data_IF_851619591749
#
_entry.id   IF_851619591749
#
_cell.length_a   1.000
_cell.length_b   1.000
_cell.length_c   1.000
_cell.angle_alpha   90.00
_cell.angle_beta   90.00
_cell.angle_gamma   90.00
#
_symmetry.space_group_name_H-M   'P 1'
#
loop_
_entity.id
_entity.type
_entity.pdbx_description
1 polymer ?
#
# COMPACT_ATOMS: atom_id res chain seq x y z
N UNK A 1 -1.96 15.56 -27.99
CA UNK A 1 -2.52 16.45 -27.26
C UNK A 1 -3.71 15.96 -27.21
N UNK A 2 -4.52 15.53 -26.11
CA UNK A 2 -5.36 15.13 -25.62
C UNK A 2 -7.35 15.82 -25.63
N UNK A 3 -6.68 17.13 -26.59
CA UNK A 3 -8.05 17.79 -26.43
C UNK A 3 -9.23 17.10 -27.75
N UNK A 4 -10.14 17.43 -26.98
CA UNK A 4 -11.26 16.99 -27.58
C UNK A 4 -11.54 15.51 -28.21
N UNK A 5 -10.31 14.96 -27.27
CA UNK A 5 -10.76 12.96 -27.19
C UNK A 5 -11.69 12.75 -25.80
N UNK A 6 -12.06 11.13 -26.22
CA UNK A 6 -12.52 10.41 -25.72
C UNK A 6 -11.96 9.46 -24.60
N UNK A 7 -11.35 9.50 -23.04
CA UNK A 7 -10.41 8.25 -22.89
C UNK A 7 -10.78 7.74 -21.69
N UNK A 8 -10.81 6.25 -21.89
CA UNK A 8 -11.34 5.58 -21.40
C UNK A 8 -10.47 5.16 -19.70
N UNK A 9 -11.25 5.02 -18.92
CA UNK A 9 -10.16 4.83 -17.46
C UNK A 9 -10.49 3.58 -17.12
N UNK A 10 -10.41 2.36 -17.02
CA UNK A 10 -10.21 1.09 -16.94
C UNK A 10 -9.49 0.81 -15.26
N UNK A 11 -9.53 1.27 -14.95
CA UNK A 11 -9.15 1.34 -13.05
C UNK A 11 -10.05 1.40 -12.15
N UNK A 12 -9.68 0.98 -11.12
CA UNK A 12 -11.08 0.41 -10.16
C UNK A 12 -11.59 2.19 -9.65
N UNK A 13 -12.87 2.33 -9.77
CA UNK A 13 -13.46 3.44 -9.26
C UNK A 13 -13.04 4.51 -8.35
N UNK A 14 -12.48 3.82 -7.61
CA UNK A 14 -12.08 4.96 -6.50
C UNK A 14 -10.49 5.32 -7.27
N UNK A 15 -9.47 5.03 -7.38
CA UNK A 15 -8.23 5.33 -8.32
C UNK A 15 -8.37 6.10 -10.02
N UNK A 16 -10.26 6.35 -10.05
CA UNK A 16 -10.15 7.10 -11.65
C UNK A 16 -10.26 8.23 -11.27
N UNK A 17 -10.39 8.93 -9.80
CA UNK A 17 -10.91 10.27 -9.63
C UNK A 17 -9.90 11.41 -10.44
N UNK A 18 -8.37 11.01 -9.67
CA UNK A 18 -6.85 12.17 -9.89
C UNK A 18 -7.45 11.97 -11.40
N UNK A 19 -7.36 10.55 -12.06
CA UNK A 19 -7.08 10.66 -13.46
C UNK A 19 -8.48 11.70 -14.00
N UNK A 20 -9.63 11.64 -13.76
CA UNK A 20 -10.67 11.95 -14.09
C UNK A 20 -10.57 13.39 -14.16
N UNK A 21 -10.55 14.10 -13.21
CA UNK A 21 -9.94 15.61 -13.32
C UNK A 21 -8.72 15.83 -14.32
N UNK A 22 -7.57 14.93 -14.39
CA UNK A 22 -6.33 15.26 -14.99
C UNK A 22 -6.92 15.78 -16.55
N UNK A 23 -7.60 14.48 -17.10
CA UNK A 23 -8.31 15.06 -18.21
C UNK A 23 -9.00 15.66 -18.76
N UNK A 24 -9.88 16.03 -18.11
CA UNK A 24 -10.69 16.92 -17.90
C UNK A 24 -9.88 18.70 -17.81
N UNK A 25 -9.25 18.73 -17.59
CA UNK A 25 -8.22 19.82 -17.57
C UNK A 25 -7.72 20.16 -18.72
N UNK A 26 -7.70 18.56 -19.24
CA UNK A 26 -6.89 18.89 -20.62
C UNK A 26 -8.13 19.02 -21.80
N UNK A 27 -8.95 19.51 -21.65
CA UNK A 27 -10.53 19.06 -22.33
C UNK A 27 -10.78 18.00 -23.35
N UNK A 28 -10.26 17.04 -22.48
CA UNK A 28 -10.98 15.47 -22.87
C UNK A 28 -12.13 15.07 -21.98
N UNK A 29 -12.68 14.34 -22.87
CA UNK A 29 -13.88 13.77 -22.24
C UNK A 29 -13.46 12.18 -21.77
N UNK A 30 -13.58 11.91 -19.95
CA UNK A 30 -13.46 10.80 -19.45
C UNK A 30 -14.45 9.95 -19.27
N UNK A 31 -14.40 8.66 -19.42
CA UNK A 31 -15.35 7.50 -19.38
C UNK A 31 -14.94 6.35 -18.43
N UNK A 32 -15.39 6.60 -17.41
CA UNK A 32 -14.85 5.03 -16.64
C UNK A 32 -15.63 4.04 -16.56
N UNK A 33 -14.64 2.98 -17.23
CA UNK A 33 -15.42 1.48 -17.57
C UNK A 33 -14.01 0.62 -16.70
N UNK A 34 -14.39 0.56 -15.07
CA UNK A 34 -13.43 -0.52 -14.22
C UNK A 34 -13.66 -1.38 -14.58
N UNK A 35 -12.46 -2.24 -15.03
CA UNK A 35 -12.24 -3.40 -15.24
C UNK A 35 -11.76 -4.19 -14.01
N UNK A 36 -11.55 -3.98 -12.67
CA UNK A 36 -10.91 -4.30 -11.83
C UNK A 36 -11.98 -3.99 -10.59
N UNK A 37 -11.67 -4.53 -9.65
CA UNK A 37 -12.58 -3.95 -7.92
C UNK A 37 -11.36 -4.97 -6.97
N UNK A 38 -10.84 -3.90 -5.77
CA UNK A 38 -9.92 -4.33 -5.08
C UNK A 38 -10.67 -4.88 -4.35
N UNK A 39 -11.26 -5.91 -3.43
CA UNK A 39 -12.01 -6.35 -2.26
C UNK A 39 -11.05 -7.07 -1.21
N UNK A 40 -11.33 -6.35 0.16
CA UNK A 40 -11.08 -7.12 1.04
C UNK A 40 -11.02 -8.32 1.48
N UNK A 41 -9.95 -9.20 1.90
CA UNK A 41 -10.45 -10.14 2.21
C UNK A 41 -11.09 -10.58 3.64
N UNK A 42 -11.22 -9.52 3.82
CA UNK A 42 -11.88 -9.19 5.83
C UNK A 42 -10.91 -9.83 6.68
N UNK A 43 -12.05 -9.45 7.63
CA UNK A 43 -10.99 -10.71 8.82
C UNK A 43 -9.47 -11.68 8.56
N UNK A 44 -9.98 -12.73 8.06
CA UNK A 44 -9.35 -13.35 7.73
C UNK A 44 -7.89 -12.96 7.50
N UNK A 45 -7.41 -12.13 6.70
CA UNK A 45 -6.09 -11.14 6.29
C UNK A 45 -5.56 -10.57 7.70
N UNK A 46 -6.07 -10.30 8.24
CA UNK A 46 -5.22 -9.78 9.79
C UNK A 46 -4.98 -10.81 10.54
N UNK A 47 -5.77 -11.90 11.12
CA UNK A 47 -5.01 -13.14 11.52
C UNK A 47 -3.99 -13.69 11.52
N UNK A 48 -3.86 -13.95 9.53
CA UNK A 48 -2.64 -14.38 8.76
C UNK A 48 -1.62 -13.63 9.06
N UNK A 49 -1.81 -12.60 8.83
CA UNK A 49 -0.66 -11.00 9.24
C UNK A 49 -0.29 -11.06 10.45
N UNK A 50 -0.94 -11.60 11.62
CA UNK A 50 -0.42 -11.43 13.29
C UNK A 50 0.15 -12.81 13.40
N UNK A 51 -0.25 -13.83 12.94
CA UNK A 51 -0.07 -14.92 13.25
C UNK A 51 1.43 -15.16 12.29
N UNK A 52 1.57 -14.56 10.97
CA UNK A 52 3.26 -14.63 10.13
C UNK A 52 3.76 -13.92 10.85
N UNK A 53 3.52 -12.16 11.37
CA UNK A 53 4.42 -11.69 12.43
C UNK A 53 5.04 -12.59 13.58
N UNK A 54 4.07 -13.47 14.47
CA UNK A 54 4.45 -13.70 15.30
C UNK A 54 5.44 -15.13 15.28
N UNK A 55 5.05 -15.70 14.35
CA UNK A 55 5.87 -17.30 13.91
C UNK A 55 6.80 -16.92 13.48
N UNK A 56 7.22 -15.65 12.43
CA UNK A 56 8.44 -15.74 11.50
C UNK A 56 9.47 -14.71 12.07
N UNK A 57 8.94 -13.78 13.02
CA UNK A 57 9.67 -13.01 13.85
C UNK A 57 10.73 -11.54 13.08
N UNK A 58 9.30 -11.39 11.78
CA UNK A 58 10.35 -10.56 10.57
C UNK A 58 11.28 -9.13 11.39
N UNK A 59 11.82 -9.42 10.58
CA UNK A 59 13.24 -8.13 10.55
C UNK A 59 12.61 -6.64 10.06
N UNK A 60 11.44 -6.52 9.02
CA UNK A 60 10.84 -5.74 8.04
C UNK A 60 9.37 -6.20 7.54
N UNK A 61 9.27 -5.19 7.77
CA UNK A 61 7.39 -5.10 6.91
C UNK A 61 7.92 -4.01 5.78
N UNK A 62 7.44 -4.41 4.54
CA UNK A 62 7.45 -4.07 3.52
C UNK A 62 6.04 -3.60 2.84
N UNK A 63 5.41 -2.96 2.55
CA UNK A 63 4.46 -2.13 1.84
C UNK A 63 4.39 -1.39 0.63
N UNK A 64 3.74 -2.57 -0.27
CA UNK A 64 3.87 -2.30 -1.68
C UNK A 64 2.39 -1.77 -2.41
N UNK A 65 1.71 -1.32 -1.29
CA UNK A 65 0.54 -0.82 -1.79
C UNK A 65 -0.30 0.22 -0.92
N UNK A 66 -0.46 1.57 -1.04
CA UNK A 66 -1.54 2.24 -0.37
C UNK A 66 -2.96 1.87 -0.01
N UNK A 67 -3.29 1.19 -1.10
CA UNK A 67 -4.29 0.52 -0.86
C UNK A 67 -4.81 -0.54 -0.38
N UNK A 68 -3.72 -1.72 -0.38
CA UNK A 68 -3.44 -2.86 0.68
C UNK A 68 -3.31 -2.38 2.08
N UNK A 69 -2.90 -0.99 2.52
CA UNK A 69 -2.48 -1.07 3.64
C UNK A 69 -3.54 -0.76 4.32
N UNK A 70 -4.68 0.68 3.54
CA UNK A 70 -6.12 0.84 4.11
C UNK A 70 -6.95 -0.49 3.75
N UNK A 71 -7.14 -1.42 3.06
CA UNK A 71 -7.74 -3.00 3.28
C UNK A 71 -7.65 -3.23 4.91
N UNK A 72 -6.21 -3.30 4.81
CA UNK A 72 -5.76 -4.28 6.10
C UNK A 72 -6.07 -3.73 7.79
N UNK A 73 -5.72 -2.24 7.53
CA UNK A 73 -6.23 -1.69 8.74
C UNK A 73 -7.52 -1.60 9.05
N UNK A 74 -8.34 -1.21 7.85
CA UNK A 74 -10.08 -1.21 8.03
C UNK A 74 -10.76 -2.62 8.48
N UNK A 75 -10.11 -3.65 7.93
CA UNK A 75 -10.71 -5.10 8.40
C UNK A 75 -9.88 -5.25 9.90
N UNK A 76 -8.54 -4.55 10.40
CA UNK A 76 -8.30 -4.79 11.86
C UNK A 76 -9.14 -4.22 12.71
N UNK A 77 -9.72 -2.81 12.01
CA UNK A 77 -10.42 -1.86 13.13
C UNK A 77 -11.64 -2.52 13.07
N UNK A 78 -12.15 -3.28 12.06
CA UNK A 78 -13.70 -3.55 12.24
C UNK A 78 -13.58 -4.96 13.00
N UNK A 79 -12.59 -5.60 13.47
CA UNK A 79 -12.84 -6.36 14.51
C UNK A 79 -11.89 -6.33 15.77
N UNK A 80 -11.60 -4.98 15.96
CA UNK A 80 -10.69 -4.82 16.92
C UNK A 80 -9.58 -4.81 17.67
N UNK A 81 -8.50 -5.51 15.85
CA UNK A 81 -7.84 -6.12 16.28
C UNK A 81 -6.40 -4.76 15.79
N UNK A 82 -6.85 -3.61 15.43
CA UNK A 82 -5.93 -2.80 15.36
C UNK A 82 -4.99 -2.00 16.32
N UNK A 83 -4.83 -2.32 17.58
CA UNK A 83 -3.86 -1.91 17.69
C UNK A 83 -3.12 -3.30 18.21
N UNK A 84 -3.57 -4.43 18.27
CA UNK A 84 -2.36 -5.49 18.03
C UNK A 84 -1.91 -5.09 16.75
N UNK A 85 -2.32 -4.99 15.69
CA UNK A 85 -1.43 -5.07 14.26
C UNK A 85 -0.79 -3.69 14.64
N UNK A 86 -1.02 -2.71 14.56
CA UNK A 86 -0.31 -2.04 14.79
C UNK A 86 1.20 -1.80 15.67
N UNK A 87 1.01 -2.85 16.93
CA UNK A 87 1.99 -2.74 17.76
C UNK A 87 3.03 -4.10 16.80
N UNK A 88 2.33 -4.97 16.31
CA UNK A 88 3.27 -6.18 15.30
C UNK A 88 3.53 -5.48 14.39
N UNK A 89 3.51 -4.50 13.89
CA UNK A 89 4.37 -3.39 12.37
C UNK A 89 5.26 -2.98 13.60
N UNK A 90 4.80 -2.05 14.42
CA UNK A 90 5.71 -1.35 15.12
C UNK A 90 7.19 -2.30 15.76
N UNK A 91 7.08 -3.55 15.60
CA UNK A 91 8.20 -4.27 16.05
C UNK A 91 8.67 -4.64 14.90
N UNK A 92 8.94 -4.16 13.89
CA UNK A 92 9.46 -4.42 12.50
C UNK A 92 10.25 -3.62 12.51
N UNK A 93 11.35 -3.25 11.38
CA UNK A 93 11.93 -1.82 10.32
C UNK A 93 10.90 -1.62 8.68
N UNK A 94 10.12 -0.85 9.33
CA UNK A 94 9.04 -0.30 8.12
C UNK A 94 9.11 0.37 6.90
N UNK A 95 8.69 -0.68 5.95
CA UNK A 95 9.21 0.21 4.54
C UNK A 95 8.09 0.66 3.50
N UNK A 96 7.86 1.61 3.13
CA UNK A 96 6.71 1.82 2.29
C UNK A 96 7.19 1.97 0.87
N UNK A 97 7.27 1.59 -0.31
CA UNK A 97 7.06 1.73 -1.71
C UNK A 97 7.47 3.38 -2.37
N UNK A 98 6.37 3.79 -1.47
CA UNK A 98 6.27 5.07 -2.44
C UNK A 98 5.20 6.03 -1.40
N UNK A 99 5.63 7.79 -1.33
CA UNK A 99 4.42 8.44 -0.85
C UNK A 99 3.21 8.18 -0.36
N UNK A 100 2.48 7.64 -1.47
CA UNK A 100 1.09 7.78 -0.96
C UNK A 100 0.97 6.27 -0.12
N UNK A 101 1.87 5.33 -0.07
CA UNK A 101 1.82 4.30 1.01
C UNK A 101 2.43 4.59 2.41
N UNK A 102 3.42 5.47 2.60
CA UNK A 102 4.08 6.41 3.34
C UNK A 102 2.88 6.83 4.37
N UNK A 103 2.25 7.78 3.62
CA UNK A 103 1.26 8.39 4.28
C UNK A 103 -0.05 7.80 4.70
N UNK A 104 -0.14 6.47 4.10
CA UNK A 104 -1.60 5.92 4.77
C UNK A 104 -0.74 5.16 5.95
N UNK A 105 0.34 5.01 6.13
CA UNK A 105 0.65 4.32 7.27
C UNK A 105 0.91 5.22 8.49
N UNK A 106 1.69 6.59 8.15
CA UNK A 106 2.00 7.50 9.00
C UNK A 106 0.21 8.08 9.70
N UNK A 107 -0.55 8.47 9.03
CA UNK A 107 -1.85 8.33 9.28
C UNK A 107 -2.20 7.60 10.22
N UNK A 108 -2.40 6.51 10.49
CA UNK A 108 -2.51 5.34 10.99
C UNK A 108 -1.20 5.39 12.41
N UNK A 109 -0.71 6.62 12.55
CA UNK A 109 0.70 6.22 13.79
C UNK A 109 1.69 4.95 13.17
N UNK A 110 1.72 4.12 12.10
CA UNK A 110 2.66 3.41 11.93
C UNK A 110 3.79 4.15 11.32
N UNK A 111 4.87 4.16 12.14
CA UNK A 111 6.17 4.85 11.69
C UNK A 111 6.49 3.89 10.24
N UNK A 112 7.33 4.66 9.29
CA UNK A 112 7.73 4.16 7.77
C UNK A 112 9.31 4.86 8.52
N UNK A 113 9.83 3.90 8.15
CA UNK A 113 11.48 3.76 8.42
C UNK A 113 12.48 4.81 7.24
N UNK A 114 11.76 3.77 5.99
CA UNK A 114 12.52 3.73 4.94
C UNK A 114 11.78 3.99 3.97
N UNK A 115 12.08 4.71 2.74
CA UNK A 115 11.19 4.84 1.48
C UNK A 115 12.07 4.69 0.44
N UNK A 116 12.15 4.14 -0.58
CA UNK A 116 12.89 4.34 -1.55
C UNK A 116 12.95 5.65 -2.19
N UNK A 117 13.99 5.74 -3.84
CA UNK A 117 14.01 6.83 -3.99
C UNK A 117 13.57 6.52 -5.44
N UNK A 118 13.01 4.99 -5.84
CA UNK A 118 12.46 4.50 -6.87
C UNK A 118 11.82 3.89 -6.39
N UNK A 119 9.64 4.13 -6.50
CA UNK A 119 8.74 3.47 -6.24
C UNK A 119 8.38 2.42 -6.84
N UNK A 120 9.22 0.93 -6.80
CA UNK A 120 9.27 -0.19 -7.31
C UNK A 120 9.84 -1.19 -6.48
N UNK A 121 9.61 -2.15 -6.99
CA UNK A 121 10.03 -2.92 -6.39
C UNK A 121 11.96 -3.21 -5.93
N UNK A 122 12.37 -2.90 -7.19
CA UNK A 122 13.59 -2.51 -7.49
C UNK A 122 14.39 -1.61 -6.63
N UNK A 123 13.57 -0.48 -6.42
CA UNK A 123 14.01 0.37 -5.34
C UNK A 123 13.79 -0.32 -3.91
N UNK A 124 12.69 -0.84 -3.73
CA UNK A 124 12.73 -1.28 -2.42
C UNK A 124 14.44 -2.36 -2.31
N UNK A 125 14.35 -3.27 -2.97
CA UNK A 125 15.96 -4.01 -3.62
C UNK A 125 17.32 -2.90 -2.88
N UNK A 126 17.32 -1.83 -3.56
CA UNK A 126 18.19 -1.19 -3.37
C UNK A 126 17.94 -0.44 -2.01
N UNK A 127 17.11 -0.48 -1.22
CA UNK A 127 17.18 -0.08 0.52
C UNK A 127 17.71 -1.52 1.29
N UNK A 128 17.11 -2.24 0.66
CA UNK A 128 17.66 -4.24 1.20
C UNK A 128 19.26 -3.88 0.98
N UNK A 129 20.03 -3.62 -0.30
CA UNK A 129 21.56 -3.47 0.17
C UNK A 129 21.75 -2.73 0.92
N UNK A 130 21.26 -1.20 0.98
CA UNK A 130 22.04 -0.01 1.56
C UNK A 130 21.94 -0.54 3.15
N UNK A 131 20.93 -1.37 4.03
CA UNK A 131 20.64 -2.08 5.30
C UNK A 131 21.33 -3.37 4.96
N UNK A 132 22.01 -3.80 4.14
CA UNK A 132 22.68 -4.75 4.41
C UNK A 132 22.22 -6.01 5.38
N UNK A 133 20.89 -6.24 4.53
CA UNK A 133 19.74 -7.25 4.91
C UNK A 133 19.83 -8.45 4.80
N UNK A 134 21.35 -8.94 4.38
CA UNK A 134 21.41 -10.71 4.31
C UNK A 134 20.57 -11.46 5.64
N UNK A 135 20.38 -12.47 4.76
CA UNK A 135 19.77 -13.20 5.95
C UNK A 135 18.34 -12.77 7.16
N UNK A 136 18.48 -11.76 6.75
CA UNK A 136 17.22 -11.01 7.32
C UNK A 136 15.16 -11.76 6.93
N UNK A 137 14.61 -11.96 8.00
CA UNK A 137 13.12 -12.07 7.46
C UNK A 137 12.54 -10.50 7.21
N UNK A 138 11.65 -11.00 6.19
CA UNK A 138 10.73 -10.11 5.68
C UNK A 138 9.42 -10.33 5.10
N UNK A 139 8.57 -10.06 5.80
CA UNK A 139 6.79 -9.75 5.06
C UNK A 139 6.81 -8.77 4.36
N UNK A 140 5.81 -9.05 3.28
CA UNK A 140 5.40 -7.80 2.18
C UNK A 140 4.19 -8.41 2.00
#
# INVERSE_FOLDING_TARGET
MIDGKTIAITRSKDDAEEFIELISKHNATPITLPTIELVSKGEKIVDEFLETIEKESPDFSVFMSSKAVTLLIDSAKSISKFEDLQLAIANTTVIAVGPKTKDALERENIKVAHMPQRYSSVGVGEVFTKLNAVGKTTII
#
